data_IF_053330107675
#
_entry.id   IF_053330107675
#
_cell.length_a   1.000
_cell.length_b   1.000
_cell.length_c   1.000
_cell.angle_alpha   90.00
_cell.angle_beta   90.00
_cell.angle_gamma   90.00
#
_symmetry.space_group_name_H-M   'P 1'
#
loop_
_entity.id
_entity.type
_entity.pdbx_description
1 polymer ?
#
# COMPACT_ATOMS: atom_id res chain seq x y z
N UNK A 1 1.05 2.54 1.27
CA UNK A 1 -0.34 1.96 1.17
C UNK A 1 0.35 0.15 0.54
N UNK A 2 -0.56 -0.42 1.12
CA UNK A 2 -0.39 -1.91 0.99
C UNK A 2 -1.79 -2.25 0.78
N UNK A 3 -1.75 -3.46 0.04
CA UNK A 3 -2.95 -4.11 -0.16
C UNK A 3 -3.38 -5.13 0.90
N UNK A 4 -2.50 -5.80 1.67
CA UNK A 4 -1.89 -6.48 2.76
C UNK A 4 -0.90 -6.26 3.73
N UNK A 5 -0.91 -6.54 5.02
CA UNK A 5 -0.08 -6.66 6.28
C UNK A 5 1.15 -7.22 6.13
N UNK A 6 2.37 -6.95 5.70
CA UNK A 6 3.29 -7.88 5.73
C UNK A 6 3.47 -9.07 6.53
N UNK A 7 2.68 -9.36 7.05
CA UNK A 7 2.72 -11.17 7.57
C UNK A 7 1.55 -11.88 6.65
N UNK A 8 0.85 -11.24 6.69
CA UNK A 8 -0.20 -11.47 5.68
C UNK A 8 0.09 -12.04 4.10
N UNK A 9 1.00 -11.01 4.04
CA UNK A 9 1.39 -10.76 2.32
C UNK A 9 2.37 -11.56 2.16
N UNK A 10 3.49 -12.33 3.34
CA UNK A 10 4.53 -13.31 3.28
C UNK A 10 4.22 -14.70 3.08
N UNK A 11 2.91 -14.60 4.27
CA UNK A 11 2.43 -15.88 4.52
C UNK A 11 1.32 -16.22 2.98
N UNK A 12 0.96 -15.64 2.29
CA UNK A 12 0.30 -15.96 0.92
C UNK A 12 1.45 -16.51 0.32
N UNK A 13 2.09 -15.54 0.13
CA UNK A 13 3.33 -16.14 -1.13
C UNK A 13 4.03 -17.23 -0.84
N UNK A 14 4.35 -17.83 0.54
CA UNK A 14 4.85 -18.58 0.88
C UNK A 14 3.66 -20.22 0.82
N UNK A 15 2.58 -19.61 0.81
CA UNK A 15 1.60 -20.70 0.42
C UNK A 15 1.47 -21.27 -0.94
N UNK A 16 1.54 -19.82 -1.76
CA UNK A 16 1.41 -19.64 -3.15
C UNK A 16 2.86 -21.24 -3.52
N UNK A 17 3.93 -20.29 -2.35
CA UNK A 17 5.48 -21.27 -3.48
C UNK A 17 5.36 -22.82 -2.88
N UNK A 18 4.55 -23.05 -1.80
CA UNK A 18 4.64 -24.82 -1.25
C UNK A 18 3.79 -25.16 -2.23
N UNK A 19 2.45 -24.92 -2.36
CA UNK A 19 1.91 -25.40 -3.53
C UNK A 19 2.61 -25.53 -4.90
N UNK A 20 3.20 -24.56 -5.34
CA UNK A 20 4.60 -24.52 -6.70
C UNK A 20 5.14 -25.79 -6.59
N UNK A 21 6.13 -25.65 -5.57
CA UNK A 21 6.80 -26.78 -4.98
C UNK A 21 6.01 -28.76 -5.57
N UNK A 22 5.36 -28.60 -4.42
CA UNK A 22 4.60 -29.73 -4.33
C UNK A 22 3.85 -30.18 -6.01
N UNK A 23 3.33 -29.13 -6.75
CA UNK A 23 3.18 -29.56 -8.10
C UNK A 23 3.76 -29.94 -9.09
N UNK A 24 5.23 -29.21 -8.82
CA UNK A 24 6.53 -29.53 -9.88
C UNK A 24 7.08 -30.70 -8.63
N UNK A 25 6.52 -31.46 -8.13
CA UNK A 25 7.36 -32.86 -7.25
C UNK A 25 8.86 -32.34 -6.49
N UNK A 26 8.83 -31.40 -6.26
CA UNK A 26 10.07 -30.95 -5.25
C UNK A 26 10.02 -30.44 -3.98
N UNK A 27 11.15 -31.05 -3.19
CA UNK A 27 11.04 -30.53 -1.69
C UNK A 27 10.76 -29.19 -1.60
N UNK A 28 10.07 -28.54 -0.22
CA UNK A 28 10.08 -27.19 -0.14
C UNK A 28 10.68 -26.96 0.97
N UNK A 29 11.83 -26.44 0.77
CA UNK A 29 12.73 -25.55 1.59
C UNK A 29 11.91 -25.07 2.89
N UNK A 30 11.95 -25.35 3.80
CA UNK A 30 11.11 -24.49 4.88
C UNK A 30 12.16 -23.57 5.37
N UNK A 31 13.65 -23.62 5.49
CA UNK A 31 14.64 -22.83 6.13
C UNK A 31 14.82 -21.37 5.11
N UNK A 32 14.74 -21.85 3.61
CA UNK A 32 14.61 -20.87 2.75
C UNK A 32 13.11 -19.84 2.59
N UNK A 33 12.37 -20.70 2.69
CA UNK A 33 11.19 -19.76 2.58
C UNK A 33 10.81 -19.11 4.07
N UNK A 34 11.44 -19.09 5.23
CA UNK A 34 11.50 -18.46 6.54
C UNK A 34 12.26 -16.91 5.84
N UNK A 35 13.49 -17.43 5.41
CA UNK A 35 14.41 -16.15 5.21
C UNK A 35 13.47 -15.60 4.33
N UNK A 36 12.85 -15.79 3.04
CA UNK A 36 12.09 -15.11 2.04
C UNK A 36 10.85 -14.29 2.48
N UNK A 37 10.35 -15.10 3.74
CA UNK A 37 9.21 -14.55 3.84
C UNK A 37 9.43 -13.12 4.97
N UNK A 38 10.85 -13.14 5.73
CA UNK A 38 11.27 -12.16 6.91
C UNK A 38 11.65 -11.06 5.29
N UNK A 39 12.34 -11.34 4.79
CA UNK A 39 13.19 -10.85 3.64
C UNK A 39 11.87 -9.38 2.83
N UNK A 40 10.66 -10.42 2.81
CA UNK A 40 9.26 -9.77 1.95
C UNK A 40 8.48 -8.48 3.12
N UNK A 41 8.39 -9.42 4.73
CA UNK A 41 8.02 -8.62 5.38
C UNK A 41 8.66 -7.29 5.76
N UNK A 42 9.84 -7.19 6.08
CA UNK A 42 11.10 -6.00 6.26
C UNK A 42 10.93 -5.29 4.87
N UNK A 43 10.81 -5.62 3.41
CA UNK A 43 10.49 -5.14 2.59
C UNK A 43 8.96 -4.02 2.74
N UNK A 44 7.95 -4.75 2.82
CA UNK A 44 6.84 -4.28 3.39
C UNK A 44 6.38 -2.84 3.94
N UNK A 45 7.14 -3.63 5.25
CA UNK A 45 7.03 -2.62 6.24
C UNK A 45 7.93 -1.39 6.23
N UNK A 46 8.81 -1.17 5.56
CA UNK A 46 9.42 0.17 5.04
C UNK A 46 8.59 0.48 4.37
N UNK A 47 8.52 -0.18 3.27
CA UNK A 47 7.75 0.49 1.93
C UNK A 47 6.26 1.36 2.69
N UNK A 48 5.66 0.71 3.72
CA UNK A 48 4.19 0.78 4.13
C UNK A 48 4.04 2.63 5.03
N UNK A 49 5.60 2.70 4.84
CA UNK A 49 5.78 4.01 5.48
C UNK A 49 4.75 5.41 4.76
N UNK A 50 4.16 6.44 5.48
CA UNK A 50 3.63 7.65 4.69
C UNK A 50 4.45 8.40 4.00
N UNK A 51 5.82 8.38 4.31
CA UNK A 51 7.18 9.17 3.86
C UNK A 51 7.61 8.48 2.46
N UNK A 52 6.95 7.04 2.49
CA UNK A 52 7.56 6.76 1.33
C UNK A 52 7.00 6.82 0.15
N UNK A 53 5.51 7.00 0.54
CA UNK A 53 4.75 7.23 -0.46
C UNK A 53 4.46 8.37 -1.24
N UNK A 54 4.66 9.27 -0.28
CA UNK A 54 5.20 10.80 -0.63
C UNK A 54 6.21 11.24 -1.06
N UNK A 55 7.47 10.96 -0.98
CA UNK A 55 8.58 10.79 -1.38
C UNK A 55 8.74 10.37 -2.88
N UNK A 56 7.46 9.62 -3.55
CA UNK A 56 7.42 9.11 -4.98
C UNK A 56 6.62 9.58 -5.45
N UNK A 57 5.41 10.81 -5.23
CA UNK A 57 4.48 11.40 -5.60
C UNK A 57 3.54 10.63 -5.91
N UNK A 58 3.35 10.12 -4.51
CA UNK A 58 1.81 9.50 -5.10
C UNK A 58 0.55 9.71 -4.28
N UNK A 59 1.07 10.74 -3.72
CA UNK A 59 -0.03 11.68 -2.71
C UNK A 59 0.68 13.37 -2.86
N UNK A 60 -0.07 14.01 -2.50
CA UNK A 60 0.32 15.40 -2.78
C UNK A 60 1.03 15.98 -1.66
N UNK A 61 1.07 14.95 -0.40
CA UNK A 61 1.64 15.70 1.41
C UNK A 61 1.39 14.22 2.18
N UNK A 62 1.84 15.29 3.29
CA UNK A 62 1.28 14.54 4.66
C UNK A 62 1.58 15.25 5.81
N UNK A 63 -0.46 15.15 6.58
CA UNK A 63 -0.36 16.09 7.41
C UNK A 63 -0.73 15.52 8.90
N UNK A 64 -0.22 15.86 9.46
CA UNK A 64 -0.34 15.92 11.49
C UNK A 64 -2.29 15.19 11.22
N UNK A 65 -1.98 14.06 12.09
CA UNK A 65 -3.22 13.68 12.36
C UNK A 65 -3.97 14.45 13.53
N UNK A 66 -3.42 15.14 14.29
CA UNK A 66 -4.30 16.44 14.69
C UNK A 66 -4.51 17.80 14.21
N UNK A 67 -4.23 18.05 12.97
CA UNK A 67 -4.89 19.01 12.01
C UNK A 67 -5.50 18.75 10.73
N UNK A 68 -5.86 17.21 11.08
CA UNK A 68 -6.85 16.63 9.54
C UNK A 68 -8.00 17.84 9.88
N UNK A 69 -8.60 18.14 10.76
CA UNK A 69 -10.12 18.63 11.09
C UNK A 69 -9.80 20.17 10.16
N UNK A 70 -8.56 20.82 10.75
CA UNK A 70 -8.70 22.26 9.90
C UNK A 70 -8.08 22.31 8.82
N UNK A 71 -7.22 20.97 8.11
CA UNK A 71 -7.11 20.83 6.90
C UNK A 71 -8.04 20.39 6.06
N UNK A 72 -8.86 20.18 6.69
CA UNK A 72 -10.26 19.17 6.02
C UNK A 72 -11.36 20.15 5.40
N UNK A 73 -11.49 21.24 6.38
CA UNK A 73 -12.05 22.57 6.79
C UNK A 73 -12.06 23.19 5.99
N UNK A 74 -10.67 23.97 5.58
CA UNK A 74 -9.49 25.05 4.43
C UNK A 74 -9.96 23.80 3.20
N UNK A 75 -9.74 22.98 2.43
CA UNK A 75 -9.68 22.03 1.47
C UNK A 75 -11.45 21.78 1.05
N UNK A 76 -12.45 21.73 2.33
CA UNK A 76 -13.85 21.99 1.86
C UNK A 76 -13.83 23.16 1.24
N UNK A 77 -13.78 24.40 2.29
CA UNK A 77 -13.85 25.78 1.88
C UNK A 77 -13.06 26.35 0.77
N UNK A 78 -12.23 26.06 0.25
CA UNK A 78 -11.81 25.88 -0.83
C UNK A 78 -12.49 25.28 -2.22
N UNK A 79 -13.30 23.92 -2.20
CA UNK A 79 -14.10 23.56 -2.70
C UNK A 79 -15.49 24.09 -3.36
N UNK A 80 -16.10 24.67 -2.12
CA UNK A 80 -17.36 25.44 -1.75
C UNK A 80 -17.04 26.60 -2.57
N UNK A 81 -15.75 27.25 -2.85
CA UNK A 81 -15.74 28.79 -3.08
C UNK A 81 -16.28 28.91 -4.43
N UNK A 82 -16.41 27.85 -5.44
CA UNK A 82 -16.89 27.93 -6.38
C UNK A 82 -18.22 27.05 -6.55
N UNK A 83 -18.62 27.05 -8.17
CA UNK A 83 -19.38 25.97 -8.48
C UNK A 83 -19.05 24.91 -8.77
N UNK A 84 -19.31 23.61 -7.94
CA UNK A 84 -18.67 22.28 -8.26
C UNK A 84 -19.65 21.51 -9.40
N UNK A 85 -19.39 21.47 -10.35
CA UNK A 85 -19.80 20.90 -11.92
C UNK A 85 -19.20 19.63 -12.01
N UNK A 86 -19.97 18.96 -11.33
CA UNK A 86 -20.17 16.81 -11.49
C UNK A 86 -19.39 16.58 -13.16
N UNK A 87 -18.33 16.01 -12.91
CA UNK A 87 -17.87 15.64 -14.39
C UNK A 87 -18.31 14.33 -14.90
N UNK A 88 -18.91 14.18 -16.06
CA UNK A 88 -19.21 13.47 -16.86
C UNK A 88 -18.21 12.30 -16.92
N UNK A 89 -18.11 11.29 -16.41
CA UNK A 89 -16.96 10.00 -16.81
C UNK A 89 -16.50 9.93 -15.74
N UNK A 90 -15.34 8.80 -15.86
CA UNK A 90 -14.47 8.91 -15.08
C UNK A 90 -13.08 9.46 -15.02
N UNK A 91 -12.27 10.24 -14.10
CA UNK A 91 -11.01 10.62 -14.33
C UNK A 91 -10.03 9.72 -14.15
N UNK A 92 -8.60 10.25 -15.11
CA UNK A 92 -7.33 9.20 -15.36
C UNK A 92 -6.74 9.31 -13.46
N UNK A 93 -6.50 8.38 -13.20
CA UNK A 93 -6.30 8.34 -11.80
C UNK A 93 -4.14 7.91 -11.42
N UNK A 94 -3.56 8.72 -10.40
CA UNK A 94 -2.67 8.74 -10.69
C UNK A 94 -1.71 7.67 -10.06
N UNK A 95 -1.45 6.36 -10.70
CA UNK A 95 -0.94 4.73 -10.27
C UNK A 95 0.59 5.26 -10.32
#
# INVERSE_FOLDING_TARGET
IAVMGPEQLAGVLSIVARQAAMAAGREFDEAEDAKRRKATEDQIESESLALYLSARLHDDGIIDPRDTREVLGICLSAIHSNVVEGRRGFGVFRM
#
